data_IF_006401301882
#
_entry.id   IF_006401301882
#
_cell.length_a   1.000
_cell.length_b   1.000
_cell.length_c   1.000
_cell.angle_alpha   90.00
_cell.angle_beta   90.00
_cell.angle_gamma   90.00
#
_symmetry.space_group_name_H-M   'P 1'
#
loop_
_entity.id
_entity.type
_entity.pdbx_description
1 polymer ?
#
# COMPACT_ATOMS: atom_id res chain seq x y z
N UNK A 1 6.85 -18.58 21.47
CA UNK A 1 5.59 -17.34 21.10
C UNK A 1 5.49 -16.63 20.07
N UNK A 2 3.99 -16.58 19.54
CA UNK A 2 4.14 -15.77 18.30
C UNK A 2 4.20 -14.47 18.34
N UNK A 3 5.32 -13.61 17.90
CA UNK A 3 5.23 -12.21 18.30
C UNK A 3 4.07 -11.42 18.15
N UNK A 4 3.86 -10.02 18.56
CA UNK A 4 2.83 -9.97 18.46
C UNK A 4 2.54 -8.93 17.31
N UNK A 5 1.17 -9.44 16.23
CA UNK A 5 1.09 -9.19 15.26
C UNK A 5 1.61 -6.90 14.86
N UNK A 6 2.40 -6.84 14.20
CA UNK A 6 2.93 -5.08 13.86
C UNK A 6 1.66 -4.69 13.67
N UNK A 7 0.54 -5.18 12.55
CA UNK A 7 -0.38 -4.33 12.13
C UNK A 7 -1.51 -4.25 13.52
N UNK A 8 -1.80 -5.14 13.60
CA UNK A 8 -2.43 -4.77 15.47
C UNK A 8 -2.12 -3.85 16.37
N UNK A 9 -0.62 -3.63 16.50
CA UNK A 9 0.04 -2.81 17.42
C UNK A 9 1.02 -1.67 16.51
N UNK A 10 0.18 -0.98 15.76
CA UNK A 10 1.56 -0.13 15.10
C UNK A 10 1.98 1.23 15.44
N UNK A 11 3.32 0.79 14.76
CA UNK A 11 4.44 2.26 15.70
C UNK A 11 4.43 2.99 14.61
N UNK A 12 4.31 4.09 14.45
CA UNK A 12 5.03 5.24 13.87
C UNK A 12 4.59 5.54 12.30
N UNK A 13 3.27 4.68 12.28
CA UNK A 13 2.90 5.02 10.65
C UNK A 13 1.96 6.39 9.91
N UNK A 14 2.52 6.46 8.78
CA UNK A 14 2.26 7.47 7.84
C UNK A 14 0.80 7.95 7.54
N UNK A 15 -0.67 7.97 8.44
CA UNK A 15 -2.03 7.33 8.08
C UNK A 15 -2.22 8.72 7.12
N UNK A 16 -2.79 8.02 5.85
CA UNK A 16 -3.72 8.90 5.11
C UNK A 16 -4.95 9.03 5.29
N UNK A 17 -5.73 7.89 5.51
CA UNK A 17 -7.32 7.87 5.67
C UNK A 17 -7.37 6.56 6.65
N UNK A 18 -8.34 6.66 7.98
CA UNK A 18 -8.81 5.85 8.92
C UNK A 18 -9.67 5.98 8.98
N UNK A 19 -10.81 4.87 9.10
CA UNK A 19 -12.05 4.72 9.34
C UNK A 19 -12.31 3.35 10.33
N UNK A 20 -13.12 2.83 10.83
CA UNK A 20 -13.71 1.89 11.93
C UNK A 20 -12.98 0.56 11.45
N UNK A 21 -12.94 0.35 9.93
CA UNK A 21 -12.98 -1.36 9.76
C UNK A 21 -11.31 -0.64 8.92
N UNK A 22 -10.85 0.15 8.62
CA UNK A 22 -9.59 -0.14 7.51
C UNK A 22 -8.87 1.09 7.73
N UNK A 23 -7.25 1.03 7.39
CA UNK A 23 -6.51 2.06 7.43
C UNK A 23 -5.50 2.44 6.12
N UNK A 24 -5.40 3.45 5.59
CA UNK A 24 -4.47 3.58 4.61
C UNK A 24 -3.16 4.25 4.90
N UNK A 25 -1.83 3.79 4.59
CA UNK A 25 -0.64 4.69 5.16
C UNK A 25 0.25 4.57 3.76
N UNK A 26 0.67 5.64 3.97
CA UNK A 26 2.20 5.84 3.22
C UNK A 26 3.36 5.13 3.73
N UNK A 27 4.05 4.51 3.19
CA UNK A 27 5.30 3.52 3.39
C UNK A 27 6.60 4.33 2.96
N UNK A 28 7.28 4.22 3.51
CA UNK A 28 8.46 5.13 3.29
C UNK A 28 9.83 4.50 3.81
N UNK A 29 9.91 3.73 4.53
CA UNK A 29 11.12 2.47 4.44
C UNK A 29 11.42 1.30 3.71
N UNK A 30 10.81 1.48 2.56
CA UNK A 30 11.20 0.57 1.23
C UNK A 30 11.88 1.01 0.46
N UNK A 31 13.01 1.00 0.09
CA UNK A 31 14.29 1.26 -0.51
C UNK A 31 13.95 1.39 -2.19
N UNK A 32 13.51 0.40 -2.37
CA UNK A 32 12.90 -0.10 -3.73
C UNK A 32 11.73 0.44 -3.87
N UNK A 33 11.29 0.85 -3.42
CA UNK A 33 9.65 1.49 -3.95
C UNK A 33 9.59 2.53 -2.51
N UNK A 34 9.88 3.72 -3.41
CA UNK A 34 9.40 5.02 -2.78
C UNK A 34 8.14 5.38 -2.97
N UNK A 35 7.46 5.05 -3.77
CA UNK A 35 5.99 4.93 -3.77
C UNK A 35 4.90 4.27 -3.86
N UNK A 36 4.46 3.88 -2.23
CA UNK A 36 4.26 2.84 -1.60
C UNK A 36 2.91 2.73 -0.50
N UNK A 37 1.84 2.56 -1.06
CA UNK A 37 0.90 2.77 -0.13
C UNK A 37 0.40 1.24 0.58
N UNK A 38 -0.06 0.98 1.77
CA UNK A 38 -0.66 0.22 2.33
C UNK A 38 -2.33 0.26 2.49
N UNK A 39 -3.21 -0.37 2.23
CA UNK A 39 -4.31 -0.60 2.97
C UNK A 39 -4.23 -1.81 3.78
N UNK A 40 -4.63 -1.72 5.14
CA UNK A 40 -4.82 -2.59 6.06
C UNK A 40 -6.09 -2.66 6.81
N UNK A 41 -6.84 -4.02 6.84
CA UNK A 41 -7.99 -4.19 7.37
C UNK A 41 -7.60 -4.09 9.19
N UNK A 42 -8.46 -3.45 9.95
CA UNK A 42 -7.80 -3.57 11.16
C UNK A 42 -8.29 -4.30 11.93
N UNK A 43 -9.29 -5.17 11.46
CA UNK A 43 -9.42 -6.31 12.96
C UNK A 43 -8.12 -7.39 12.38
N UNK A 44 -8.03 -8.26 13.04
CA UNK A 44 -6.90 -9.45 12.56
C UNK A 44 -7.44 -10.78 11.83
N UNK A 45 -7.57 -10.59 10.58
CA UNK A 45 -8.06 -11.33 9.54
C UNK A 45 -7.11 -11.81 8.70
N UNK A 46 -6.66 -13.18 8.66
CA UNK A 46 -5.77 -13.62 7.93
C UNK A 46 -5.80 -13.74 6.33
N UNK A 47 -7.08 -13.92 5.91
CA UNK A 47 -7.32 -14.12 4.53
C UNK A 47 -8.63 -13.31 3.82
N UNK A 48 -8.68 -13.02 2.93
CA UNK A 48 -9.71 -12.22 1.93
C UNK A 48 -11.07 -12.86 2.21
N UNK A 49 -10.94 -14.34 2.18
CA UNK A 49 -11.87 -15.59 2.14
C UNK A 49 -12.85 -15.14 3.52
N UNK A 50 -12.10 -14.68 4.74
CA UNK A 50 -12.44 -14.63 5.75
C UNK A 50 -13.35 -13.76 6.13
N UNK A 51 -13.14 -12.56 5.45
CA UNK A 51 -13.62 -11.76 5.63
C UNK A 51 -15.53 -11.59 4.77
N UNK A 52 -16.72 -11.02 5.48
CA UNK A 52 -17.86 -11.02 4.86
C UNK A 52 -17.89 -10.17 3.39
N UNK A 53 -18.95 -11.00 2.36
CA UNK A 53 -19.01 -10.16 1.23
C UNK A 53 -18.93 -8.66 0.67
N UNK A 54 -19.75 -8.19 1.54
CA UNK A 54 -19.63 -6.31 2.33
C UNK A 54 -18.03 -5.92 2.47
N UNK A 55 -17.49 -6.88 3.18
CA UNK A 55 -16.09 -6.26 4.14
C UNK A 55 -15.05 -6.36 2.95
N UNK A 56 -14.94 -7.52 2.16
CA UNK A 56 -14.40 -7.26 1.21
C UNK A 56 -14.66 -6.53 -0.42
N UNK A 57 -15.77 -6.06 -0.18
CA UNK A 57 -15.83 -5.01 -1.13
C UNK A 57 -15.86 -3.57 -1.06
N UNK A 58 -15.76 -3.02 0.63
CA UNK A 58 -15.08 -2.00 1.36
C UNK A 58 -13.32 -2.07 1.15
N UNK A 59 -13.01 -3.11 1.44
CA UNK A 59 -11.43 -3.12 1.03
C UNK A 59 -10.85 -3.17 0.19
N UNK A 60 -11.22 -3.52 -1.09
CA UNK A 60 -11.34 -3.55 -2.57
C UNK A 60 -11.13 -2.35 -2.81
N UNK A 61 -13.02 -1.81 -2.50
CA UNK A 61 -13.20 -0.29 -2.88
C UNK A 61 -12.12 1.31 -2.55
N UNK A 62 -11.52 0.47 -1.03
CA UNK A 62 -10.22 1.09 -0.64
C UNK A 62 -9.28 0.99 -1.67
N UNK A 63 -9.02 0.36 -1.78
CA UNK A 63 -7.65 -0.45 -3.00
C UNK A 63 -7.83 0.29 -4.35
N UNK A 64 -8.91 0.25 -4.34
CA UNK A 64 -9.20 1.20 -5.82
C UNK A 64 -9.19 2.68 -6.12
N UNK A 65 -9.30 3.08 -4.59
CA UNK A 65 -9.26 4.53 -4.35
C UNK A 65 -8.04 5.18 -4.42
N UNK A 66 -7.07 4.38 -3.36
CA UNK A 66 -5.25 4.60 -3.35
C UNK A 66 -5.09 4.47 -4.84
N UNK A 67 -4.89 3.24 -5.83
CA UNK A 67 -4.65 2.88 -6.61
C UNK A 67 -4.73 4.16 -7.77
N UNK A 68 -6.41 4.79 -7.67
CA UNK A 68 -6.48 5.84 -8.63
C UNK A 68 -5.86 7.30 -8.04
N UNK A 69 -6.05 7.47 -6.73
CA UNK A 69 -4.99 8.25 -6.16
C UNK A 69 -3.73 8.77 -6.44
N UNK A 70 -2.84 7.67 -6.46
CA UNK A 70 -1.67 7.25 -6.64
C UNK A 70 -1.19 7.59 -8.46
N UNK A 71 -2.21 6.95 -9.23
CA UNK A 71 -1.95 7.16 -10.36
C UNK A 71 -1.98 8.71 -11.41
N UNK A 72 -3.68 9.60 -10.09
CA UNK A 72 -3.34 10.87 -10.57
C UNK A 72 -2.15 11.61 -9.56
N UNK A 73 -1.31 11.49 -8.86
CA UNK A 73 -0.40 12.12 -7.72
C UNK A 73 0.89 11.97 -9.13
N UNK A 74 1.67 10.60 -9.32
CA UNK A 74 2.61 10.27 -9.44
C UNK A 74 2.90 9.43 -10.93
N UNK A 75 1.41 9.74 -11.64
CA UNK A 75 1.73 8.93 -13.11
C UNK A 75 2.67 7.56 -13.45
N UNK A 76 2.51 7.05 -12.92
CA UNK A 76 3.31 5.78 -12.82
C UNK A 76 2.95 5.45 -14.32
N UNK A 77 4.01 4.18 -14.78
CA UNK A 77 3.70 3.39 -15.97
C UNK A 77 2.73 2.05 -15.53
N UNK A 78 2.93 1.98 -14.46
CA UNK A 78 1.81 0.61 -13.57
C UNK A 78 1.84 0.64 -12.25
N UNK A 79 0.82 0.42 -11.82
CA UNK A 79 0.32 -0.23 -10.45
C UNK A 79 0.62 -1.31 -10.47
N UNK A 80 1.44 -1.91 -8.77
CA UNK A 80 1.25 -3.10 -8.44
C UNK A 80 0.29 -3.04 -7.35
N UNK A 81 -1.10 -4.59 -7.52
CA UNK A 81 -1.78 -4.86 -6.50
C UNK A 81 -1.21 -6.24 -5.73
N UNK A 82 -0.91 -6.48 -4.57
CA UNK A 82 -0.55 -7.52 -4.26
C UNK A 82 -1.37 -7.71 -2.58
N UNK A 83 -1.64 -8.62 -1.84
CA UNK A 83 -1.89 -9.42 -0.80
C UNK A 83 -1.21 -10.43 -0.46
N UNK A 84 0.02 -10.26 0.26
CA UNK A 84 0.84 -11.80 0.32
C UNK A 84 0.42 -12.45 1.66
N UNK A 85 0.72 -11.64 2.56
CA UNK A 85 0.60 -12.15 4.37
C UNK A 85 1.20 -13.49 4.77
N UNK A 86 2.04 -13.90 4.01
CA UNK A 86 3.47 -15.12 4.24
C UNK A 86 3.84 -14.67 5.54
N UNK A 87 4.43 -13.50 5.70
CA UNK A 87 5.09 -13.38 7.10
C UNK A 87 4.27 -12.53 8.31
N UNK A 88 3.22 -11.60 7.79
CA UNK A 88 2.26 -11.56 8.90
C UNK A 88 1.09 -11.57 8.24
N UNK A 89 0.24 -12.46 8.89
CA UNK A 89 -0.82 -13.14 8.15
C UNK A 89 -2.43 -12.46 8.78
N UNK A 90 -1.93 -11.08 8.19
CA UNK A 90 -3.24 -10.06 8.52
C UNK A 90 -3.19 -9.47 7.79
N UNK A 91 -4.30 -9.11 7.01
CA UNK A 91 -4.91 -8.74 5.67
C UNK A 91 -4.87 -7.56 5.75
N UNK A 92 -3.62 -6.96 4.59
CA UNK A 92 -3.18 -5.91 3.96
C UNK A 92 -3.22 -5.95 2.63
N UNK A 93 -2.87 -4.45 1.63
CA UNK A 93 -3.29 -4.49 0.15
C UNK A 93 -1.79 -3.68 -0.14
N UNK A 94 -0.70 -4.33 -0.69
CA UNK A 94 0.20 -3.30 -0.75
C UNK A 94 -0.36 -2.62 -2.85
N UNK A 95 -0.21 -0.91 -2.49
CA UNK A 95 -0.18 -0.68 -3.81
C UNK A 95 0.68 0.33 -4.07
N UNK A 96 1.24 0.08 -5.50
CA UNK A 96 2.59 0.21 -5.50
C UNK A 96 2.71 0.81 -6.74
N UNK A 97 3.31 1.75 -6.82
CA UNK A 97 3.37 2.89 -8.37
C UNK A 97 5.07 2.44 -8.63
N UNK A 98 5.10 2.04 -10.02
CA UNK A 98 5.96 1.58 -10.42
C UNK A 98 6.36 2.52 -12.06
N UNK A 99 7.47 2.75 -12.28
CA UNK A 99 8.39 3.24 -13.07
C UNK A 99 9.74 2.33 -13.94
N UNK A 100 9.57 2.74 -15.15
CA UNK A 100 10.43 2.45 -15.90
C UNK A 100 12.26 2.44 -15.41
N UNK A 101 12.51 3.06 -14.91
CA UNK A 101 14.02 3.64 -14.75
C UNK A 101 13.53 2.85 -12.68
N UNK A 102 12.69 2.53 -11.78
CA UNK A 102 12.49 2.43 -10.68
C UNK A 102 14.05 0.53 -10.87
N UNK A 103 14.40 0.54 -9.65
CA UNK A 103 15.13 -0.64 -9.32
C UNK A 103 14.93 -2.24 -9.92
N UNK A 104 13.55 -1.94 -9.73
CA UNK A 104 13.37 -3.48 -9.63
C UNK A 104 12.57 -3.53 -11.35
N UNK A 105 12.11 -3.00 -11.98
CA UNK A 105 11.31 -2.96 -12.92
C UNK A 105 12.22 -3.62 -14.38
N UNK A 106 11.48 -4.57 -15.37
CA UNK A 106 9.95 -4.77 -14.61
C UNK A 106 9.66 -5.67 -13.93
N UNK A 107 10.61 -6.48 -13.12
CA UNK A 107 10.32 -7.69 -12.11
C UNK A 107 9.32 -6.76 -10.78
N UNK A 108 9.26 -7.54 -10.42
CA UNK A 108 8.50 -7.01 -9.05
C UNK A 108 9.42 -6.85 -8.11
N UNK A 109 9.36 -5.72 -6.96
CA UNK A 109 9.70 -4.95 -6.27
C UNK A 109 10.60 -5.77 -4.98
N UNK A 110 10.06 -6.65 -4.77
CA UNK A 110 10.46 -7.79 -3.72
C UNK A 110 11.38 -9.09 -4.34
N UNK A 111 11.69 -8.90 -5.96
CA UNK A 111 13.17 -9.84 -6.41
C UNK A 111 14.22 -8.51 -6.45
N UNK A 112 15.45 -9.47 -7.29
CA UNK A 112 17.12 -8.58 -6.63
C UNK A 112 16.54 -7.59 -7.89
N UNK A 113 17.54 -6.15 -7.30
CA UNK A 113 17.35 -5.03 -7.87
C UNK A 113 18.01 -5.57 -9.03
N UNK A 114 17.65 -4.82 -10.45
CA UNK A 114 18.49 -4.59 -11.71
C UNK A 114 19.00 -3.40 -11.84
N UNK A 115 18.83 -2.49 -11.52
CA UNK A 115 19.69 -0.99 -11.54
C UNK A 115 19.80 -0.13 -10.20
N UNK A 116 20.73 0.71 -9.86
CA UNK A 116 19.92 1.86 -9.07
C UNK A 116 19.17 2.59 -9.42
N UNK A 117 17.83 3.18 -8.31
CA UNK A 117 16.65 3.43 -8.38
C UNK A 117 17.21 5.09 -8.95
N UNK A 118 16.89 5.48 -10.10
CA UNK A 118 17.00 6.91 -10.80
C UNK A 118 16.24 8.03 -10.76
N UNK A 119 15.05 7.48 -9.86
CA UNK A 119 13.34 8.02 -9.66
C UNK A 119 13.33 9.31 -8.35
N UNK A 120 12.53 10.15 -8.97
CA UNK A 120 12.23 11.19 -7.73
C UNK A 120 11.16 11.95 -8.07
N UNK A 121 10.02 11.51 -7.02
CA UNK A 121 8.90 11.57 -6.63
C UNK A 121 8.58 12.86 -6.04
N UNK A 122 7.60 13.12 -6.76
CA UNK A 122 6.91 14.81 -6.56
C UNK A 122 6.75 15.34 -5.12
N UNK A 123 7.27 16.31 -4.80
CA UNK A 123 7.20 16.58 -3.49
C UNK A 123 5.82 16.72 -2.78
N UNK A 124 6.15 16.08 -1.60
CA UNK A 124 4.70 15.92 -0.43
C UNK A 124 3.79 15.03 -1.66
N UNK A 125 3.64 14.12 -2.30
CA UNK A 125 2.75 13.12 -2.61
C UNK A 125 2.07 12.45 -2.07
N UNK A 126 2.36 12.38 -1.11
CA UNK A 126 1.75 11.31 0.43
C UNK A 126 0.50 11.83 1.47
N UNK A 127 1.07 13.69 0.92
CA UNK A 127 -0.23 14.42 0.96
C UNK A 127 -1.09 14.84 0.11
N UNK A 128 -0.54 15.08 -0.91
CA UNK A 128 -1.56 14.94 -2.05
C UNK A 128 -2.38 14.00 -2.29
N UNK A 129 -2.02 12.51 -2.40
CA UNK A 129 -2.87 11.36 -2.71
C UNK A 129 -3.66 11.42 -1.03
N UNK A 130 -3.47 11.56 0.08
CA UNK A 130 -4.06 11.78 1.48
C UNK A 130 -5.32 12.90 1.51
N UNK A 131 -4.67 14.51 0.71
CA UNK A 131 -6.18 15.20 0.13
C UNK A 131 -7.28 14.76 -1.06
N UNK A 132 -6.82 13.81 -1.51
CA UNK A 132 -7.66 12.95 -2.80
C UNK A 132 -8.32 11.68 -2.26
N UNK A 133 -7.88 10.83 -1.12
CA UNK A 133 -8.49 10.09 -0.51
C UNK A 133 -9.85 11.06 0.42
N UNK A 134 -9.34 11.88 0.78
CA UNK A 134 -10.47 13.05 1.73
C UNK A 134 -11.62 13.45 1.39
N UNK A 135 -11.31 13.97 -0.16
CA UNK A 135 -12.34 14.74 -0.85
C UNK A 135 -13.39 13.80 -1.42
N UNK A 136 -13.40 12.54 -0.88
CA UNK A 136 -14.86 12.06 -1.34
C UNK A 136 -15.89 11.24 -0.22
#
# INVERSE_FOLDING_TARGET
>A
MTPPCPLCHPENEDVLLQNEHLRVIAVHNEPNAPAFCRVIWQRHTAEMTDLLPAERQELMDMVYRVEAAMRQVLRPVKINLASLGNVVPHLHWHVIARFENDANFPAPIWAAAQREAGMTLPDGWAQQVKTLLQAV
#
